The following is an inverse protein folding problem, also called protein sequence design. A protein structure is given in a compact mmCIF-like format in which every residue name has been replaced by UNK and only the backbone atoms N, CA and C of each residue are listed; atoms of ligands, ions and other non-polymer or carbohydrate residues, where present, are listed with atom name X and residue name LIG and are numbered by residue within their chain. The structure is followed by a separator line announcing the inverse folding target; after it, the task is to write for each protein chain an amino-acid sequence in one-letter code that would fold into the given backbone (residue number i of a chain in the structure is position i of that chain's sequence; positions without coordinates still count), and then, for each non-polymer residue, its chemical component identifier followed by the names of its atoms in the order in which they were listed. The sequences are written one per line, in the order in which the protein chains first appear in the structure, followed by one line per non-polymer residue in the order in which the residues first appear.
data_IF_147387877612
#
_entry.id   IF_147387877612
#
_cell.length_a   1.000
_cell.length_b   1.000
_cell.length_c   1.000
_cell.angle_alpha   90.00
_cell.angle_beta   90.00
_cell.angle_gamma   90.00
#
_symmetry.space_group_name_H-M   'P 1'
#
loop_
_entity.id
_entity.type
_entity.pdbx_description
1 polymer ?
#
# COMPACT_ATOMS: atom_id res chain seq x y z
N UNK A 1 4.09 18.83 5.08
CA UNK A 1 2.32 18.62 3.73
C UNK A 1 2.56 17.41 3.33
N UNK A 2 1.65 16.51 3.36
CA UNK A 2 1.65 15.29 2.34
C UNK A 2 1.57 15.49 1.26
N UNK A 3 2.03 15.54 0.40
CA UNK A 3 1.46 15.62 -1.27
C UNK A 3 1.08 14.43 -2.27
N UNK A 4 -0.41 14.43 -2.52
CA UNK A 4 -1.25 13.43 -2.69
C UNK A 4 -2.16 14.00 -4.57
N UNK A 5 -2.06 13.23 -4.91
CA UNK A 5 -2.99 13.71 -6.41
C UNK A 5 -4.32 14.18 -5.90
N UNK A 6 -4.72 13.80 -5.31
CA UNK A 6 -6.03 14.53 -4.34
C UNK A 6 -6.16 14.29 -2.71
N UNK A 7 -7.17 15.30 -2.50
CA UNK A 7 -6.89 14.74 -0.86
C UNK A 7 -7.25 13.76 -0.63
N UNK A 8 -6.67 13.26 0.58
CA UNK A 8 -7.14 12.41 0.93
C UNK A 8 -8.20 11.91 1.72
N UNK A 9 -9.38 12.58 2.10
CA UNK A 9 -10.51 13.06 2.73
C UNK A 9 -11.37 13.03 1.47
N UNK A 10 -11.01 13.60 0.19
CA UNK A 10 -11.68 13.41 -1.05
C UNK A 10 -12.11 11.63 -2.09
N UNK A 11 -10.91 11.54 -1.38
CA UNK A 11 -10.57 9.69 -1.53
C UNK A 11 -11.39 8.82 -0.88
N UNK A 12 -12.10 9.04 -0.15
CA UNK A 12 -12.93 8.29 0.73
C UNK A 12 -14.14 7.45 0.14
N UNK A 13 -14.51 6.27 0.04
CA UNK A 13 -15.73 5.97 -0.75
C UNK A 13 -15.55 5.76 -1.93
N UNK A 14 -14.42 6.12 -2.65
CA UNK A 14 -14.39 5.73 -4.17
C UNK A 14 -13.49 4.44 -4.29
N UNK A 15 -14.38 4.33 -5.81
CA UNK A 15 -13.81 2.95 -6.13
C UNK A 15 -11.86 3.16 -6.60
N UNK A 16 -11.36 1.79 -7.27
CA UNK A 16 -10.17 2.61 -7.19
C UNK A 16 -10.17 2.21 -9.14
N UNK A 17 -11.27 2.54 -9.84
CA UNK A 17 -11.60 2.96 -10.98
C UNK A 17 -11.79 4.07 -11.79
N UNK A 18 -12.19 4.78 -10.38
CA UNK A 18 -12.10 6.57 -10.57
C UNK A 18 -10.73 7.20 -10.30
N UNK A 19 -9.77 6.26 -10.43
CA UNK A 19 -8.19 6.84 -10.12
C UNK A 19 -7.26 5.96 -11.19
N UNK A 20 -8.03 5.32 -11.56
CA UNK A 20 -7.27 4.13 -12.63
C UNK A 20 -7.84 4.22 -13.97
N UNK A 21 -7.22 5.01 -14.89
CA UNK A 21 -7.82 4.71 -15.91
C UNK A 21 -7.58 3.47 -17.04
N UNK A 22 -7.02 2.34 -16.37
CA UNK A 22 -6.85 1.43 -16.86
C UNK A 22 -7.99 0.23 -16.66
N UNK A 23 -7.80 -0.74 -17.59
CA UNK A 23 -8.44 -2.17 -17.23
C UNK A 23 -8.29 -2.48 -15.83
N UNK A 24 -7.09 -2.84 -14.92
CA UNK A 24 -7.02 -3.15 -14.11
C UNK A 24 -7.58 -2.18 -12.93
N UNK A 25 -8.18 -1.22 -13.04
CA UNK A 25 -9.20 -0.62 -12.31
C UNK A 25 -10.57 -1.20 -11.83
N UNK A 26 -10.96 -1.96 -12.49
CA UNK A 26 -11.56 -2.60 -12.83
C UNK A 26 -12.52 -3.86 -12.85
N UNK A 27 -11.51 -4.42 -11.73
CA UNK A 27 -11.02 -5.82 -11.72
C UNK A 27 -10.71 -5.97 -10.48
N UNK A 28 -12.26 -6.25 -9.37
CA UNK A 28 -12.22 -6.55 -8.05
C UNK A 28 -12.24 -7.37 -7.29
N UNK A 29 -11.44 -8.37 -7.92
CA UNK A 29 -11.14 -9.59 -7.68
C UNK A 29 -9.57 -9.71 -7.04
N UNK A 30 -9.10 -8.70 -7.79
CA UNK A 30 -7.21 -8.46 -7.36
C UNK A 30 -7.24 -7.60 -6.10
N UNK A 31 -6.04 -7.77 -5.61
CA UNK A 31 -6.05 -6.91 -4.22
C UNK A 31 -5.48 -5.35 -4.93
N UNK A 32 -5.93 -4.40 -4.80
CA UNK A 32 -5.79 -3.17 -5.08
C UNK A 32 -5.05 -1.89 -4.36
N UNK A 33 -4.61 -2.83 -3.02
CA UNK A 33 -3.98 -1.79 -1.89
C UNK A 33 -3.07 -0.72 -2.28
N UNK A 34 -1.69 -1.53 -2.83
CA UNK A 34 -0.54 -0.66 -3.48
C UNK A 34 -1.24 0.16 -4.93
N UNK A 35 -2.18 -0.63 -5.58
CA UNK A 35 -2.53 0.41 -7.21
C UNK A 35 -2.93 1.35 -6.35
N UNK A 36 -4.05 1.75 -4.96
CA UNK A 36 -4.86 3.15 -4.93
C UNK A 36 -3.37 3.78 -4.33
N UNK A 37 -3.03 3.39 -3.34
CA UNK A 37 -1.57 4.10 -2.86
C UNK A 37 -0.30 4.94 -3.46
N UNK A 38 -0.32 3.89 -4.84
CA UNK A 38 0.44 4.97 -5.56
C UNK A 38 0.07 5.22 -6.59
N UNK A 39 -1.42 5.69 -7.27
CA UNK A 39 -2.24 6.68 -7.39
C UNK A 39 -2.19 7.74 -6.40
N UNK A 40 -2.48 7.29 -5.73
CA UNK A 40 -2.57 8.45 -4.53
C UNK A 40 -1.13 9.33 -4.52
N UNK A 41 -0.06 8.59 -4.56
CA UNK A 41 1.41 9.22 -3.98
C UNK A 41 2.19 9.62 -5.67
N UNK A 42 1.24 9.12 -6.77
CA UNK A 42 2.14 9.21 -7.96
C UNK A 42 3.30 8.18 -8.11
N UNK A 43 3.08 7.07 -7.84
CA UNK A 43 4.32 5.76 -7.72
C UNK A 43 4.10 5.35 -9.30
N UNK A 44 5.19 5.91 -9.82
CA UNK A 44 5.30 4.88 -11.39
C UNK A 44 6.75 4.47 -11.23
N UNK A 45 6.69 3.12 -10.84
CA UNK A 45 7.75 2.00 -11.16
C UNK A 45 7.49 0.56 -10.83
N UNK A 46 8.27 -0.15 -11.39
CA UNK A 46 8.42 -1.52 -11.26
C UNK A 46 6.99 -2.24 -11.96
N UNK A 47 6.08 -2.85 -11.50
CA UNK A 47 5.09 -3.16 -11.79
C UNK A 47 4.11 -2.55 -11.94
N UNK A 48 3.12 -2.11 -13.11
CA UNK A 48 2.44 -1.14 -12.95
C UNK A 48 0.87 -1.38 -13.80
N UNK A 49 -0.12 -0.63 -13.61
CA UNK A 49 -1.51 -0.95 -13.88
C UNK A 49 -1.31 -0.78 -15.27
N UNK A 50 -0.67 0.10 -16.02
CA UNK A 50 -0.57 0.21 -17.22
C UNK A 50 0.52 -0.83 -18.28
N UNK A 51 1.08 -1.75 -16.74
CA UNK A 51 2.04 -2.90 -17.73
C UNK A 51 1.39 -4.24 -18.11
N UNK A 52 0.03 -4.46 -17.75
CA UNK A 52 -0.80 -5.28 -17.78
C UNK A 52 -1.15 -5.89 -19.31
N UNK A 53 -1.10 -5.20 -20.36
CA UNK A 53 -1.32 -5.62 -21.85
C UNK A 53 -0.53 -4.52 -22.69
N UNK A 54 -0.38 -5.04 -24.17
CA UNK A 54 0.41 -4.17 -24.48
C UNK A 54 -0.61 -2.70 -25.28
N UNK A 55 -1.98 -3.01 -25.88
CA UNK A 55 -2.47 -1.52 -25.60
C UNK A 55 -2.50 -1.18 -24.31
N UNK A 56 -2.51 -1.22 -23.09
CA UNK A 56 -2.72 -0.69 -22.10
C UNK A 56 -1.29 0.32 -21.78
N UNK A 57 -0.20 -0.25 -22.34
CA UNK A 57 1.24 0.18 -22.30
C UNK A 57 1.13 1.14 -22.96
N UNK A 58 0.38 1.49 -24.64
CA UNK A 58 0.54 2.38 -25.93
C UNK A 58 0.25 3.58 -25.02
N UNK A 59 -0.92 3.97 -23.96
CA UNK A 59 -1.59 4.97 -23.79
C UNK A 59 -0.98 6.09 -23.17
N UNK A 60 -1.80 7.29 -22.88
CA UNK A 60 -0.62 8.39 -22.86
C UNK A 60 -0.53 8.45 -20.95
N UNK A 61 -1.89 8.11 -20.40
CA UNK A 61 -1.62 7.84 -19.25
C UNK A 61 -0.77 7.22 -18.24
N UNK A 62 -0.47 8.01 -17.07
CA UNK A 62 0.80 7.40 -15.98
C UNK A 62 0.14 6.17 -15.24
N UNK A 63 1.05 5.01 -15.37
CA UNK A 63 0.26 3.88 -14.88
C UNK A 63 0.90 3.90 -13.17
N UNK A 64 0.21 2.91 -12.32
CA UNK A 64 1.01 3.18 -10.50
C UNK A 64 1.33 1.94 -10.36
N UNK A 65 1.76 1.65 -9.46
CA UNK A 65 2.47 0.49 -9.01
C UNK A 65 1.45 -0.41 -8.32
N UNK A 66 1.65 -1.70 -8.87
CA UNK A 66 0.65 -2.56 -8.13
C UNK A 66 1.29 -3.60 -6.89
N UNK A 67 2.43 -3.71 -6.51
CA UNK A 67 2.96 -4.38 -5.62
C UNK A 67 3.50 -3.83 -4.38
N UNK A 68 3.07 -4.20 -3.57
CA UNK A 68 3.36 -3.71 -2.03
C UNK A 68 4.30 -3.62 -1.55
N UNK A 69 5.35 -5.10 -2.05
CA UNK A 69 6.77 -4.88 -1.51
C UNK A 69 7.87 -4.41 -2.77
N UNK A 70 7.32 -3.92 -3.93
CA UNK A 70 7.89 -2.99 -4.91
C UNK A 70 7.94 -1.64 -3.88
N UNK A 71 7.05 -1.18 -3.26
CA UNK A 71 6.71 0.23 -2.88
C UNK A 71 7.72 0.11 -1.54
N UNK A 72 7.21 -0.93 -0.85
CA UNK A 72 8.38 -1.15 0.47
C UNK A 72 9.57 -0.69 0.32
N UNK A 73 10.15 -1.83 -0.75
CA UNK A 73 11.53 -2.06 -1.05
C UNK A 73 12.25 -0.35 -1.83
N UNK A 74 11.54 0.16 -1.95
CA UNK A 74 11.89 1.46 -2.52
C UNK A 74 11.92 2.51 -1.49
N UNK A 75 11.26 2.50 -0.11
CA UNK A 75 11.29 3.26 0.63
C UNK A 75 12.45 3.05 1.37
N UNK A 76 13.79 4.14 1.22
CA UNK A 76 15.23 5.03 1.76
C UNK A 76 15.00 4.62 3.30
N UNK A 77 14.00 4.93 4.08
CA UNK A 77 13.78 5.18 5.57
C UNK A 77 12.34 3.93 5.80
N UNK A 78 12.68 2.43 6.55
CA UNK A 78 11.78 1.88 6.68
C UNK A 78 11.94 0.91 7.72
N UNK A 79 11.18 0.99 9.05
CA UNK A 79 11.63 -0.14 10.09
C UNK A 79 10.28 -0.67 10.23
N UNK A 80 10.59 -1.25 11.43
CA UNK A 80 9.67 -2.31 12.09
C UNK A 80 8.43 -0.86 12.91
N UNK A 81 7.39 -1.04 12.74
CA UNK A 81 6.25 0.03 13.00
C UNK A 81 6.78 0.37 14.71
N UNK A 82 6.95 -0.26 15.52
CA UNK A 82 7.41 -0.35 16.66
C UNK A 82 8.65 0.64 17.02
N UNK A 83 9.59 0.74 15.63
CA UNK A 83 10.26 1.74 15.67
C UNK A 83 9.95 3.35 15.22
N UNK A 84 9.28 3.39 14.14
CA UNK A 84 8.56 4.40 14.35
C UNK A 84 9.14 5.73 14.16
N UNK A 85 10.40 6.37 13.63
CA UNK A 85 10.74 8.12 14.60
C UNK A 85 9.30 8.31 15.05
N UNK A 86 9.48 9.23 15.81
CA UNK A 86 8.23 10.12 16.39
C UNK A 86 7.87 11.45 15.43
N UNK A 87 8.89 11.98 14.84
CA UNK A 87 8.92 12.54 14.35
C UNK A 87 7.85 12.69 12.89
N UNK A 88 7.90 11.31 12.23
CA UNK A 88 7.35 10.99 11.54
C UNK A 88 6.18 10.44 11.75
N UNK A 89 5.33 12.03 11.48
CA UNK A 89 3.60 11.84 11.58
C UNK A 89 2.83 11.18 10.38
N UNK A 90 3.46 11.46 9.39
CA UNK A 90 2.71 10.96 7.98
C UNK A 90 3.99 10.21 7.21
N UNK A 91 3.35 8.75 6.91
CA UNK A 91 4.39 7.92 6.14
C UNK A 91 3.76 7.01 5.36
N UNK A 92 3.79 6.06 4.84
CA UNK A 92 3.00 4.60 4.71
C UNK A 92 3.32 3.69 5.72
N UNK A 93 2.38 2.80 5.73
CA UNK A 93 2.05 1.86 6.75
C UNK A 93 1.78 0.49 5.96
N UNK A 94 2.68 -0.48 6.55
CA UNK A 94 2.42 -1.88 5.90
C UNK A 94 2.34 -2.84 6.71
N UNK A 95 1.65 -3.84 6.25
CA UNK A 95 1.02 -5.18 7.18
C UNK A 95 1.57 -6.21 6.09
N UNK A 96 2.19 -7.31 6.91
CA UNK A 96 2.57 -9.14 6.14
C UNK A 96 3.06 -9.62 7.00
N UNK A 97 3.25 -10.87 6.80
CA UNK A 97 3.66 -12.16 7.63
C UNK A 97 5.05 -12.04 7.90
N UNK A 98 5.97 -11.75 8.95
CA UNK A 98 6.94 -11.95 9.68
C UNK A 98 7.83 -12.79 8.79
N UNK A 99 7.48 -14.22 7.94
CA UNK A 99 7.76 -14.84 7.18
C UNK A 99 8.41 -14.39 5.54
N UNK A 100 7.40 -13.17 5.17
CA UNK A 100 7.49 -12.58 4.50
C UNK A 100 8.67 -11.67 4.15
N UNK A 101 9.70 -11.35 5.29
CA UNK A 101 10.32 -9.87 5.70
C UNK A 101 11.56 -10.78 5.42
N UNK A 102 12.65 -10.50 4.82
CA UNK A 102 14.34 -10.60 5.02
C UNK A 102 15.15 -9.33 5.71
N UNK A 103 16.13 -9.44 5.91
CA UNK A 103 17.20 -8.60 6.53
C UNK A 103 18.54 -8.48 5.72
N UNK A 104 18.83 -8.57 4.41
CA UNK A 104 19.96 -8.79 3.11
C UNK A 104 20.84 -7.73 4.17
N UNK A 105 21.93 -8.13 5.08
CA UNK A 105 22.88 -7.04 5.31
C UNK A 105 22.24 -6.51 6.16
N UNK A 106 22.11 -5.26 6.14
CA UNK A 106 21.53 -4.33 6.86
C UNK A 106 20.33 -3.54 7.10
N UNK A 107 19.83 -3.77 5.52
CA UNK A 107 18.18 -3.43 5.30
C UNK A 107 17.34 -4.37 5.17
N UNK A 108 15.92 -4.14 5.60
CA UNK A 108 14.83 -5.13 5.86
C UNK A 108 14.37 -4.80 4.15
N UNK A 109 13.94 -6.06 4.13
CA UNK A 109 13.73 -6.37 2.56
C UNK A 109 12.25 -7.12 2.65
N UNK A 110 10.85 -6.59 1.87
CA UNK A 110 9.74 -7.26 1.62
C UNK A 110 9.74 -8.35 0.51
N UNK A 111 9.83 -9.51 0.69
CA UNK A 111 9.34 -10.66 -0.34
C UNK A 111 8.26 -10.75 -1.24
N UNK A 112 8.28 -10.97 -2.11
CA UNK A 112 6.80 -11.38 -2.81
C UNK A 112 5.94 -12.41 -1.68
N UNK A 113 4.81 -12.24 -1.86
CA UNK A 113 3.57 -12.89 -1.01
C UNK A 113 2.46 -12.38 -0.83
N UNK A 114 0.93 -13.49 -0.58
CA UNK A 114 0.06 -13.28 -0.98
C UNK A 114 -0.57 -12.22 0.11
N UNK A 115 0.17 -12.72 1.24
CA UNK A 115 -0.45 -11.45 2.52
C UNK A 115 0.23 -10.20 2.81
N UNK A 116 -0.46 -9.26 2.12
CA UNK A 116 0.82 -7.91 2.40
C UNK A 116 -0.46 -6.98 1.97
N UNK A 117 -0.39 -6.18 3.07
CA UNK A 117 -1.22 -4.59 2.77
C UNK A 117 -0.61 -3.40 3.11
N UNK A 118 -1.04 -1.99 2.44
CA UNK A 118 -0.11 -0.78 2.99
C UNK A 118 -1.22 -0.09 2.63
N UNK A 119 -1.33 1.12 3.49
CA UNK A 119 -1.97 2.44 3.40
C UNK A 119 -1.29 3.71 3.43
N UNK A 120 -1.78 5.09 3.80
CA UNK A 120 -1.12 6.20 3.77
C UNK A 120 -1.72 6.32 4.99
N UNK A 121 -0.51 6.53 5.93
CA UNK A 121 -0.84 7.30 7.71
C UNK A 121 -0.31 8.48 7.72
N UNK A 122 -1.33 9.31 8.50
CA UNK A 122 -1.26 10.89 8.97
C UNK A 122 -1.96 10.68 10.24
N UNK A 123 -1.09 11.04 11.22
CA UNK A 123 -1.36 11.48 12.74
C UNK A 123 -2.03 10.65 13.29
N UNK A 124 -2.44 9.19 13.15
CA UNK A 124 -3.12 8.44 14.01
C UNK A 124 -4.51 7.85 12.94
N UNK A 125 -4.32 8.66 11.78
CA UNK A 125 -5.35 8.03 10.77
C UNK A 125 -4.83 7.23 9.50
N UNK A 126 -5.36 6.08 9.10
CA UNK A 126 -4.90 5.15 7.99
C UNK A 126 -6.53 5.32 7.03
N UNK A 127 -5.28 5.53 5.77
CA UNK A 127 -6.45 5.64 4.28
C UNK A 127 -5.74 4.38 3.81
N UNK A 128 -6.66 3.47 2.89
CA UNK A 128 -6.25 2.30 2.66
C UNK A 128 -7.73 1.66 0.91
N UNK A 129 -7.23 1.16 0.54
CA UNK A 129 -8.39 0.27 -0.40
C UNK A 129 -9.28 -0.93 1.00
N UNK A 130 -10.08 -1.43 0.79
CA UNK A 130 -10.36 -2.26 1.14
C UNK A 130 -11.25 -3.00 0.14
N UNK A 131 -10.54 -4.16 0.16
CA UNK A 131 -10.26 -5.29 -1.21
C UNK A 131 -12.57 -6.09 -0.63
N UNK A 132 -12.80 -5.76 0.12
CA UNK A 132 -14.06 -6.39 0.71
C UNK A 132 -15.25 -5.37 0.33
N UNK A 133 -15.04 -3.91 0.59
CA UNK A 133 -15.72 -3.07 0.03
C UNK A 133 -15.58 -2.23 -1.15
N UNK A 134 -14.61 -2.71 -1.88
CA UNK A 134 -14.13 -2.36 -3.13
C UNK A 134 -14.44 -0.82 -2.68
N UNK A 135 -13.52 -0.24 -2.06
CA UNK A 135 -13.21 1.51 -2.13
C UNK A 135 -12.16 1.64 -0.88
N UNK A 136 -12.06 3.01 -0.66
CA UNK A 136 -11.04 3.79 -0.10
C UNK A 136 -11.91 3.74 1.15
N UNK A 137 -11.31 3.09 2.54
CA UNK A 137 -11.65 3.87 3.86
C UNK A 137 -10.51 4.47 4.38
N UNK A 138 -11.18 5.16 5.69
CA UNK A 138 -9.92 5.71 6.47
C UNK A 138 -10.40 4.71 7.87
N UNK A 139 -9.39 4.27 8.86
CA UNK A 139 -9.12 4.06 9.89
C UNK A 139 -8.46 4.56 10.75
N UNK A 140 -8.81 4.57 12.34
CA UNK A 140 -7.67 4.44 13.26
C UNK A 140 -6.54 3.39 12.74
N UNK A 141 -5.54 3.93 13.54
CA UNK A 141 -4.27 3.12 13.53
C UNK A 141 -4.33 2.02 14.17
N UNK A 142 -4.95 1.97 15.39
CA UNK A 142 -5.11 0.59 16.22
C UNK A 142 -6.57 0.20 15.15
N UNK A 143 -7.26 0.96 14.74
CA UNK A 143 -8.22 -0.02 13.82
C UNK A 143 -7.88 -0.83 12.63
N UNK A 144 -6.88 -0.36 12.15
CA UNK A 144 -5.97 -0.65 10.59
C UNK A 144 -5.39 -2.30 11.34
N UNK A 145 -4.90 -1.93 12.48
CA UNK A 145 -3.80 -2.98 12.93
C UNK A 145 -4.34 -3.94 13.14
N UNK A 146 -5.54 -3.99 14.00
CA UNK A 146 -6.66 -5.12 14.22
C UNK A 146 -7.55 -5.87 13.22
N UNK A 147 -7.71 -5.08 12.50
CA UNK A 147 -8.09 -5.24 10.90
C UNK A 147 -7.55 -6.57 10.48
N UNK A 148 -6.14 -6.15 10.42
CA UNK A 148 -5.14 -6.72 9.69
C UNK A 148 -4.38 -7.97 10.49
N UNK A 149 -4.30 -8.10 11.51
CA UNK A 149 -4.17 -9.10 12.79
C UNK A 149 -5.18 -10.21 12.39
N UNK A 150 -6.26 -9.73 12.29
CA UNK A 150 -7.37 -10.48 12.36
C UNK A 150 -7.72 -11.61 10.69
N UNK A 151 -7.48 -10.25 9.41
CA UNK A 151 -7.20 -11.23 8.59
C UNK A 151 -6.09 -12.01 7.94
N UNK A 152 -5.12 -11.83 8.56
CA UNK A 152 -4.29 -12.43 8.13
C UNK A 152 -3.52 -13.34 9.52
N UNK A 153 -4.15 -13.43 10.31
CA UNK A 153 -4.21 -14.83 11.11
C UNK A 153 -4.05 -16.20 10.69
N UNK A 154 -2.87 -16.53 10.89
CA UNK A 154 -2.55 -17.83 10.04
C UNK A 154 -1.49 -18.58 11.53
N UNK A 155 -1.95 -19.98 11.91
CA UNK A 155 -1.49 -20.48 12.82
C UNK A 155 0.20 -20.98 12.46
N UNK A 156 0.98 -20.52 12.70
CA UNK A 156 2.71 -20.46 13.09
C UNK A 156 2.84 -19.42 12.28
N UNK A 157 2.02 -18.48 12.12
CA UNK A 157 2.89 -17.09 11.25
C UNK A 157 2.56 -16.05 12.18
N UNK A 158 3.16 -14.91 11.97
CA UNK A 158 3.13 -13.45 13.06
C UNK A 158 2.84 -12.75 12.26
N UNK A 159 1.62 -11.93 12.23
CA UNK A 159 1.26 -10.84 11.59
C UNK A 159 2.13 -9.91 12.03
N UNK A 160 2.92 -8.77 11.52
CA UNK A 160 3.61 -7.40 11.77
C UNK A 160 3.69 -6.90 11.10
N UNK A 161 3.81 -5.18 11.50
CA UNK A 161 3.63 -3.94 10.68
C UNK A 161 4.83 -3.12 10.27
N UNK A 162 5.03 -2.56 9.40
CA UNK A 162 5.94 -2.00 9.33
C UNK A 162 6.00 0.11 8.67
N UNK A 163 6.98 0.63 8.73
CA UNK A 163 7.04 1.88 8.30
C UNK A 163 7.54 1.82 7.18
N UNK A 164 7.43 3.17 6.15
CA UNK A 164 8.20 3.65 4.98
C UNK A 164 8.03 4.73 4.76
N UNK A 165 9.11 6.15 5.05
CA UNK A 165 8.98 7.04 4.43
C UNK A 165 8.17 7.35 2.89
N UNK A 166 7.62 8.29 2.68
CA UNK A 166 7.27 8.34 1.37
C UNK A 166 8.42 8.55 0.25
N UNK A 167 8.24 8.26 -0.83
CA UNK A 167 9.42 8.67 -2.04
C UNK A 167 9.69 9.76 -2.60
#
# INVERSE_FOLDING_TARGET
MIHTTVPLADAVGKHISHFCPFELGTQDDLNHCAHLVSHLMGYEFGSTCKNRTWAEKQRPEKGATIRVNEIFNQCLDRGAWADRPAHLSSCLIFVTHKSNMDRPGHLLRMKDGSKKHIGIYVAGTVWHYSNSADKIVQDTEMGFMRTFERAYHLPGETVTFYYGAFL
#
